data_IF_073637796839
#
_entry.id   IF_073637796839
#
_cell.length_a   1.000
_cell.length_b   1.000
_cell.length_c   1.000
_cell.angle_alpha   90.00
_cell.angle_beta   90.00
_cell.angle_gamma   90.00
#
_symmetry.space_group_name_H-M   'P 1'
#
loop_
_entity.id
_entity.type
_entity.pdbx_description
1 polymer ?
#
# COMPACT_ATOMS: atom_id res chain seq x y z
N UNK A 1 5.79 -16.05 -15.80
CA UNK A 1 4.26 -17.07 -16.01
C UNK A 1 3.08 -16.59 -16.83
N UNK A 2 3.15 -15.13 -17.05
CA UNK A 2 1.97 -14.45 -17.84
C UNK A 2 2.56 -15.14 -19.36
N UNK A 3 3.60 -14.92 -19.58
CA UNK A 3 4.12 -15.73 -21.19
C UNK A 3 4.24 -17.36 -21.45
N UNK A 4 4.08 -17.66 -20.27
CA UNK A 4 3.92 -19.22 -20.34
C UNK A 4 2.37 -19.88 -20.03
N UNK A 5 1.21 -18.72 -19.86
CA UNK A 5 -0.17 -19.04 -20.12
C UNK A 5 -0.36 -19.72 -18.37
N UNK A 6 0.80 -19.19 -17.58
CA UNK A 6 0.58 -19.41 -15.91
C UNK A 6 -0.35 -18.65 -15.22
N UNK A 7 -1.13 -17.73 -15.39
CA UNK A 7 -1.59 -17.13 -14.83
C UNK A 7 -2.39 -15.87 -15.77
N UNK A 8 -3.48 -15.39 -14.80
CA UNK A 8 -4.46 -14.25 -15.24
C UNK A 8 -4.20 -12.60 -14.59
N UNK A 9 -3.02 -13.16 -13.91
CA UNK A 9 -3.03 -12.29 -12.76
C UNK A 9 -2.71 -12.06 -11.47
N UNK A 10 -2.24 -11.61 -10.67
CA UNK A 10 -1.07 -11.33 -9.69
C UNK A 10 -1.81 -10.47 -7.90
N UNK A 11 -1.72 -11.30 -7.11
CA UNK A 11 -1.91 -10.74 -5.40
C UNK A 11 -0.81 -9.31 -5.44
N UNK A 12 -0.90 -8.17 -5.67
CA UNK A 12 0.28 -7.45 -5.55
C UNK A 12 0.50 -6.96 -3.91
N UNK A 13 1.69 -6.69 -4.02
CA UNK A 13 1.98 -6.68 -2.39
C UNK A 13 3.22 -5.37 -2.84
N UNK A 14 3.31 -3.70 -2.33
CA UNK A 14 4.34 -3.58 -2.70
C UNK A 14 5.78 -3.68 -2.09
N UNK A 15 6.03 -4.00 -1.10
CA UNK A 15 7.31 -4.10 -0.18
C UNK A 15 7.81 -5.67 -1.26
N UNK A 16 7.20 -6.76 -1.75
CA UNK A 16 7.66 -7.76 -2.46
C UNK A 16 7.87 -7.55 -4.24
N UNK A 17 7.92 -6.59 -4.36
CA UNK A 17 7.89 -5.83 -5.66
C UNK A 17 8.86 -4.62 -5.85
N UNK A 18 9.91 -4.36 -4.61
CA UNK A 18 11.20 -3.63 -4.83
C UNK A 18 10.57 -2.05 -4.86
N UNK A 19 9.78 -1.54 -3.83
CA UNK A 19 9.11 -0.24 -3.76
C UNK A 19 8.15 -0.20 -4.99
N UNK A 20 7.45 1.42 -5.04
CA UNK A 20 6.89 2.09 -5.35
C UNK A 20 6.96 1.89 -7.14
N UNK A 21 8.58 2.35 -7.38
CA UNK A 21 8.58 2.70 -8.91
C UNK A 21 8.46 1.17 -9.65
N UNK A 22 8.99 0.19 -8.69
CA UNK A 22 8.98 -1.10 -9.69
C UNK A 22 7.74 -1.69 -9.47
N UNK A 23 6.42 -1.82 -8.19
CA UNK A 23 5.18 -1.93 -8.45
C UNK A 23 4.49 -1.33 -9.03
N UNK A 24 4.78 -0.22 -9.78
CA UNK A 24 4.13 1.25 -11.05
C UNK A 24 4.42 -0.12 -12.09
N UNK A 25 5.60 -0.12 -12.55
CA UNK A 25 5.63 -1.18 -13.62
C UNK A 25 5.53 -1.83 -13.87
N UNK A 26 5.02 -3.12 -12.63
CA UNK A 26 4.28 -4.24 -12.85
C UNK A 26 3.38 -3.46 -13.10
N UNK A 27 2.22 -3.09 -12.26
CA UNK A 27 1.03 -2.66 -12.71
C UNK A 27 0.43 -1.85 -14.17
N UNK A 28 1.62 -1.34 -14.72
CA UNK A 28 1.47 -0.48 -16.12
C UNK A 28 1.90 -2.21 -17.29
N UNK A 29 2.65 -2.63 -16.84
CA UNK A 29 2.09 -3.75 -17.87
C UNK A 29 1.17 -4.78 -17.53
N UNK A 30 0.76 -5.16 -16.49
CA UNK A 30 -0.45 -5.95 -16.27
C UNK A 30 -1.70 -5.08 -16.69
N UNK A 31 -1.62 -3.74 -16.82
CA UNK A 31 -2.89 -2.91 -17.66
C UNK A 31 -2.91 -3.20 -18.88
N UNK A 32 -0.88 -3.26 -19.65
CA UNK A 32 -1.21 -3.20 -21.06
C UNK A 32 -1.71 -4.61 -21.20
N UNK A 33 -1.67 -5.57 -20.94
CA UNK A 33 -1.87 -6.98 -21.30
C UNK A 33 -3.23 -7.62 -20.63
N UNK A 34 -3.96 -6.83 -20.11
CA UNK A 34 -5.50 -6.82 -19.55
C UNK A 34 -5.12 -8.00 -18.18
N UNK A 35 -4.33 -8.18 -17.67
CA UNK A 35 -4.13 -8.72 -16.43
C UNK A 35 -5.20 -8.39 -15.34
N UNK A 36 -4.97 -9.68 -14.38
CA UNK A 36 -6.10 -8.48 -13.08
C UNK A 36 -4.85 -8.41 -11.96
N UNK A 37 -5.27 -7.04 -11.22
CA UNK A 37 -4.15 -7.33 -9.59
C UNK A 37 -5.15 -7.39 -8.56
N UNK A 38 -4.66 -7.87 -7.81
CA UNK A 38 -5.48 -7.84 -6.49
C UNK A 38 -4.67 -6.71 -5.44
N UNK A 39 -5.23 -5.69 -4.94
CA UNK A 39 -4.24 -4.96 -3.75
C UNK A 39 -3.85 -6.07 -2.51
N UNK A 40 -2.72 -5.96 -2.10
CA UNK A 40 -2.74 -7.03 -0.73
C UNK A 40 -1.65 -6.37 -0.13
N UNK A 41 -1.42 -6.16 0.94
CA UNK A 41 -0.79 -6.00 2.17
C UNK A 41 0.09 -6.86 2.84
N UNK A 42 0.87 -6.59 3.72
CA UNK A 42 1.77 -7.77 4.01
C UNK A 42 1.51 -7.14 5.65
N UNK A 43 0.20 -7.13 6.49
CA UNK A 43 0.40 -5.94 7.67
C UNK A 43 1.08 -4.98 7.31
N UNK A 44 1.31 -3.85 6.91
CA UNK A 44 2.03 -2.71 5.98
C UNK A 44 1.16 -1.37 7.24
N UNK A 45 2.97 -0.66 7.76
CA UNK A 45 2.32 0.01 9.08
C UNK A 45 2.18 1.50 7.39
N UNK A 46 1.98 2.43 8.66
CA UNK A 46 1.44 3.46 8.16
C UNK A 46 1.67 3.84 7.17
N UNK A 47 3.07 4.22 7.08
CA UNK A 47 4.10 4.84 6.03
C UNK A 47 3.72 4.17 5.05
N UNK A 48 3.92 2.83 5.12
CA UNK A 48 3.79 2.12 3.68
C UNK A 48 2.30 1.42 3.34
N UNK A 49 1.35 2.01 4.24
CA UNK A 49 -0.21 1.76 4.10
C UNK A 49 -0.11 3.35 3.21
N UNK A 50 -0.03 4.18 3.36
CA UNK A 50 -0.44 5.25 2.51
C UNK A 50 0.34 5.41 1.16
N UNK A 51 1.85 4.87 1.37
CA UNK A 51 2.40 4.56 -0.33
C UNK A 51 1.66 3.79 -0.99
N UNK A 52 1.08 2.45 -0.50
CA UNK A 52 0.29 1.56 -1.13
C UNK A 52 -0.78 2.44 -1.36
N UNK A 53 -1.72 2.94 -0.79
CA UNK A 53 -2.68 3.95 -1.09
C UNK A 53 -2.95 4.55 -2.11
N UNK A 54 -1.96 5.02 -2.02
CA UNK A 54 -1.44 6.61 -3.44
C UNK A 54 -1.38 5.80 -4.61
N UNK A 55 -0.13 4.56 -4.72
CA UNK A 55 0.13 3.88 -5.76
C UNK A 55 -1.46 3.19 -6.72
N UNK A 56 -2.22 2.65 -5.51
CA UNK A 56 -3.41 1.96 -6.14
C UNK A 56 -4.98 2.61 -6.08
N UNK A 57 -4.53 3.64 -5.65
CA UNK A 57 -5.79 4.45 -6.05
C UNK A 57 -5.35 5.36 -7.61
N UNK A 58 -4.08 5.79 -7.44
CA UNK A 58 -3.73 6.13 -8.93
C UNK A 58 -4.05 4.88 -10.12
N UNK A 59 -3.84 3.55 -9.91
CA UNK A 59 -4.76 2.27 -10.81
C UNK A 59 -6.03 2.89 -11.21
N UNK A 60 -7.06 3.39 -10.04
CA UNK A 60 -8.74 3.28 -10.30
C UNK A 60 -8.68 1.97 -9.49
N UNK A 61 -8.10 1.43 -8.58
CA UNK A 61 -8.78 0.31 -7.58
C UNK A 61 -10.14 -0.12 -8.09
N UNK A 62 -10.39 -1.30 -8.91
CA UNK A 62 -11.89 -1.57 -8.86
C UNK A 62 -12.29 -2.33 -8.27
N UNK A 63 -11.08 -3.71 -7.51
CA UNK A 63 -11.70 -4.85 -6.36
C UNK A 63 -11.20 -4.14 -5.06
N UNK A 64 -11.92 -5.13 -3.96
CA UNK A 64 -11.23 -4.64 -2.72
C UNK A 64 -10.32 -5.04 -2.31
N UNK A 65 -9.31 -4.20 -1.83
CA UNK A 65 -8.25 -4.64 -1.12
C UNK A 65 -8.14 -5.13 -0.10
N UNK A 66 -6.89 -5.74 0.27
CA UNK A 66 -6.62 -6.83 1.33
C UNK A 66 -5.32 -6.10 2.21
N UNK A 67 -5.59 -4.70 2.20
CA UNK A 67 -4.78 -3.30 2.86
C UNK A 67 -5.23 -3.75 4.46
N UNK A 68 -5.01 -4.72 5.18
CA UNK A 68 -5.73 -5.05 6.55
C UNK A 68 -4.80 -4.46 7.80
N UNK A 69 -3.52 -3.74 7.74
CA UNK A 69 -2.29 -3.54 8.75
C UNK A 69 -3.53 -2.54 9.73
N UNK A 70 -4.20 -1.46 9.28
CA UNK A 70 -4.91 -1.10 10.44
C UNK A 70 -5.83 -1.59 11.33
N UNK A 71 -5.96 -2.94 11.32
CA UNK A 71 -6.99 -3.84 12.21
C UNK A 71 -6.27 -4.89 13.14
N UNK A 72 -5.01 -5.08 13.02
CA UNK A 72 -3.96 -5.96 13.66
C UNK A 72 -3.01 -5.13 14.78
N UNK A 73 -3.07 -3.81 13.44
CA UNK A 73 -1.50 -3.14 14.43
C UNK A 73 -2.16 -1.98 15.56
N UNK A 74 -1.78 -2.07 16.18
CA UNK A 74 -2.00 -1.05 17.36
C UNK A 74 -1.05 0.26 17.20
N UNK A 75 -1.90 1.27 17.88
CA UNK A 75 -1.19 3.19 17.60
C UNK A 75 -0.39 3.15 15.76
N UNK A 76 -0.22 4.42 15.97
CA UNK A 76 0.23 4.87 14.46
C UNK A 76 1.70 5.65 14.76
N UNK A 77 2.73 5.69 14.01
CA UNK A 77 3.55 6.93 14.17
C UNK A 77 3.15 8.41 13.07
N UNK A 78 2.13 8.26 12.53
CA UNK A 78 2.16 9.24 12.06
C UNK A 78 1.16 10.49 13.16
N UNK A 79 1.58 11.85 12.64
CA UNK A 79 0.49 12.66 13.43
C UNK A 79 -0.69 12.55 13.26
N UNK A 80 -1.13 12.17 12.08
CA UNK A 80 -2.84 11.36 11.83
C UNK A 80 -2.84 10.92 10.80
N UNK A 81 -3.22 9.38 11.73
CA UNK A 81 -3.69 7.95 10.80
C UNK A 81 -4.42 8.16 9.60
N UNK A 82 -3.71 6.97 8.72
CA UNK A 82 -5.17 7.28 7.29
C UNK A 82 -6.46 6.72 8.21
N UNK A 83 -6.99 7.42 7.82
CA UNK A 83 -8.35 7.62 7.55
C UNK A 83 -9.23 6.21 7.20
N UNK A 84 -10.02 5.22 8.22
CA UNK A 84 -10.46 3.90 7.93
C UNK A 84 -11.83 4.04 8.05
N UNK A 85 -12.83 4.14 7.21
CA UNK A 85 -14.50 4.29 7.80
C UNK A 85 -15.26 3.11 7.15
N UNK A 86 -15.33 2.01 8.17
CA UNK A 86 -15.79 0.50 7.51
C UNK A 86 -14.74 -0.35 6.56
N UNK A 87 -15.62 -0.76 5.59
CA UNK A 87 -14.26 -1.15 4.51
C UNK A 87 -13.76 -0.16 3.67
N UNK A 88 -13.47 0.98 3.80
CA UNK A 88 -12.64 1.83 3.22
C UNK A 88 -11.79 2.93 3.43
N UNK A 89 -10.56 2.77 2.70
CA UNK A 89 -9.74 3.49 3.59
C UNK A 89 -9.45 4.54 2.52
N UNK A 90 -9.09 6.24 3.12
CA UNK A 90 -9.03 7.40 2.46
C UNK A 90 -7.84 7.53 1.44
N UNK A 91 -7.50 7.44 0.38
CA UNK A 91 -6.21 7.52 -0.10
C UNK A 91 -5.56 8.97 0.25
N UNK A 92 -4.32 9.11 1.33
CA UNK A 92 -3.77 10.52 1.39
C UNK A 92 -3.43 11.54 0.39
N UNK A 93 -3.96 12.80 0.47
CA UNK A 93 -3.84 13.55 -0.38
C UNK A 93 -2.77 14.70 -0.06
N UNK A 94 -2.17 15.42 -0.76
CA UNK A 94 -0.58 16.50 -0.45
C UNK A 94 0.20 15.97 -0.93
N UNK A 95 1.73 16.66 -0.76
CA UNK A 95 3.01 16.21 -1.33
C UNK A 95 3.58 14.89 -0.90
N UNK A 96 4.52 14.28 -1.72
CA UNK A 96 5.03 13.23 -0.95
C UNK A 96 4.00 12.21 -0.95
N UNK A 97 4.37 11.41 -0.02
CA UNK A 97 3.05 10.47 0.68
C UNK A 97 1.64 11.06 1.29
N UNK A 98 1.29 12.27 1.24
CA UNK A 98 0.45 12.90 1.84
C UNK A 98 0.08 12.82 3.26
N UNK A 99 1.49 12.32 4.13
CA UNK A 99 1.35 11.79 5.54
C UNK A 99 2.66 13.04 6.09
N UNK A 100 2.34 13.18 7.05
CA UNK A 100 3.30 13.60 8.29
C UNK A 100 3.58 12.77 9.76
N UNK A 101 5.21 11.75 9.90
CA UNK A 101 5.62 11.28 10.99
C UNK A 101 5.94 11.95 11.83
N UNK A 102 5.14 11.64 13.22
CA UNK A 102 5.12 12.05 14.63
C UNK A 102 6.71 11.42 14.87
N UNK A 103 7.98 12.31 15.27
CA UNK A 103 9.57 12.39 15.58
C UNK A 103 9.11 11.79 16.76
N UNK A 104 8.52 12.75 17.66
CA UNK A 104 8.56 12.57 19.33
C UNK A 104 8.15 10.97 19.25
N UNK A 105 7.12 10.58 18.94
CA UNK A 105 6.68 9.28 19.20
C UNK A 105 7.23 7.84 18.47
N UNK A 106 7.90 8.41 16.99
CA UNK A 106 9.21 7.83 16.63
C UNK A 106 10.69 6.91 17.87
N UNK A 107 10.92 8.10 17.84
CA UNK A 107 12.11 8.17 18.75
C UNK A 107 11.86 7.68 20.15
N UNK A 108 10.43 8.19 20.24
CA UNK A 108 9.98 7.48 22.34
C UNK A 108 10.41 5.52 22.23
N UNK A 109 9.87 5.49 20.74
CA UNK A 109 9.69 4.22 20.54
C UNK A 109 10.36 3.40 19.70
N UNK A 110 11.83 3.65 19.64
CA UNK A 110 13.22 3.02 19.93
C UNK A 110 14.00 1.86 20.38
N UNK A 111 13.55 0.55 20.01
CA UNK A 111 14.11 -0.58 20.44
C UNK A 111 15.43 -0.05 20.26
N UNK A 112 16.00 -0.73 22.01
CA UNK A 112 17.74 -0.67 22.43
C UNK A 112 18.23 -1.73 21.64
N UNK A 113 18.97 -1.45 20.95
CA UNK A 113 20.13 -2.69 20.62
C UNK A 113 20.49 -3.64 21.34
#
# INVERSE_FOLDING_TARGET
FHQLDLLDGVAMKVPRCGGLTEARRILNYMEQHGLLFFASGLTDPDVSLAATLLLYGAFNLERPAALNGPQFLSGTFLEQPVRVEGDRASVPSGFGLGIEVNETRLRSSEIAE
#
